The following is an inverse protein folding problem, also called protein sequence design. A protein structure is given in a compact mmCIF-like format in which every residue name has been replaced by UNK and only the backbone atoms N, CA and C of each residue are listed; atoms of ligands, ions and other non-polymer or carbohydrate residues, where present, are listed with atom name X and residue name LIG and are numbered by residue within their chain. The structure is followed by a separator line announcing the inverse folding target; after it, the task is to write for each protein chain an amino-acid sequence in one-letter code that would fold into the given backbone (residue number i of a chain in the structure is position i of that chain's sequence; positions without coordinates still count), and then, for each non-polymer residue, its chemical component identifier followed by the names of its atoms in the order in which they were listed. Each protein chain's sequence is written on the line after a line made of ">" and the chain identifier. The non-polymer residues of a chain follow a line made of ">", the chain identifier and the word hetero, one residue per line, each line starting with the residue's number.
data_IF_090294484050
#
_entry.id   IF_090294484050
#
_cell.length_a   1.000
_cell.length_b   1.000
_cell.length_c   1.000
_cell.angle_alpha   90.00
_cell.angle_beta   90.00
_cell.angle_gamma   90.00
#
_symmetry.space_group_name_H-M   'P 1'
#
loop_
_entity.id
_entity.type
_entity.pdbx_description
1 polymer ?
#
# COMPACT_ATOMS: atom_id res chain seq x y z
N UNK A 1 6.29 -31.24 -40.23
CA UNK A 1 5.31 -31.75 -38.89
C UNK A 1 5.77 -30.57 -37.96
N UNK A 2 4.90 -29.60 -37.85
CA UNK A 2 5.59 -28.87 -37.22
C UNK A 2 5.07 -29.24 -35.38
N UNK A 3 5.82 -29.36 -35.04
CA UNK A 3 6.31 -29.58 -33.40
C UNK A 3 4.59 -29.13 -32.45
N UNK A 4 3.93 -30.13 -32.27
CA UNK A 4 2.77 -29.76 -31.39
C UNK A 4 3.16 -28.53 -30.08
N UNK A 5 4.18 -28.81 -29.67
CA UNK A 5 5.01 -28.14 -28.27
C UNK A 5 5.03 -26.42 -29.24
N UNK A 6 5.35 -26.62 -29.98
CA UNK A 6 5.83 -24.83 -30.45
C UNK A 6 4.24 -24.37 -30.47
N UNK A 7 3.19 -24.86 -30.65
CA UNK A 7 2.14 -24.35 -31.39
C UNK A 7 1.24 -24.01 -29.89
N UNK A 8 1.77 -24.83 -28.88
CA UNK A 8 1.48 -24.49 -27.73
C UNK A 8 1.61 -23.56 -26.90
N UNK A 9 3.03 -23.16 -27.38
CA UNK A 9 3.49 -21.76 -26.66
C UNK A 9 3.07 -20.72 -27.22
N UNK A 10 2.72 -20.53 -28.42
CA UNK A 10 1.67 -19.48 -29.23
C UNK A 10 0.52 -19.46 -28.66
N UNK A 11 0.10 -20.50 -27.69
CA UNK A 11 -1.32 -19.62 -27.17
C UNK A 11 -1.91 -18.74 -26.23
N UNK A 12 -0.97 -18.36 -25.60
CA UNK A 12 -1.57 -17.15 -24.93
C UNK A 12 -1.59 -15.89 -26.44
N UNK A 13 -2.60 -15.26 -26.38
CA UNK A 13 -3.16 -14.56 -27.59
C UNK A 13 -3.19 -12.67 -26.30
N UNK A 14 -2.97 -12.93 -25.20
CA UNK A 14 -2.96 -12.17 -23.96
C UNK A 14 -2.20 -12.08 -23.07
N UNK A 15 -1.71 -10.90 -22.81
CA UNK A 15 -0.67 -11.06 -21.44
C UNK A 15 -1.34 -10.73 -20.19
N UNK A 16 -1.25 -11.59 -18.98
CA UNK A 16 -1.76 -11.50 -18.01
C UNK A 16 -1.06 -11.04 -17.01
N UNK A 17 -1.62 -10.45 -15.77
CA UNK A 17 -0.76 -9.36 -15.18
C UNK A 17 -0.30 -10.16 -13.73
N UNK A 18 1.29 -9.88 -13.79
CA UNK A 18 1.88 -10.57 -12.87
C UNK A 18 1.32 -10.46 -11.53
N UNK A 19 1.55 -11.55 -10.49
CA UNK A 19 1.15 -11.05 -9.07
C UNK A 19 2.25 -10.13 -8.25
N UNK A 20 3.61 -10.13 -8.89
CA UNK A 20 4.74 -9.13 -8.47
C UNK A 20 4.43 -7.78 -8.57
N UNK A 21 3.60 -7.50 -9.57
CA UNK A 21 3.60 -5.97 -9.69
C UNK A 21 4.60 -5.69 -11.41
N UNK A 22 5.43 -6.46 -11.34
CA UNK A 22 6.68 -6.06 -12.64
C UNK A 22 5.89 -5.85 -13.66
N UNK A 23 6.43 -4.90 -14.42
CA UNK A 23 6.30 -4.83 -16.01
C UNK A 23 4.89 -3.88 -16.20
N UNK A 24 4.04 -3.88 -15.01
CA UNK A 24 2.94 -3.37 -14.90
C UNK A 24 2.87 -1.69 -15.76
N UNK A 25 3.69 -1.20 -15.45
CA UNK A 25 4.40 0.38 -16.29
C UNK A 25 5.41 0.50 -17.25
N UNK A 26 4.93 0.73 -18.16
CA UNK A 26 5.96 0.23 -19.59
C UNK A 26 7.52 0.89 -19.38
N UNK A 27 7.22 2.47 -18.98
CA UNK A 27 8.68 3.11 -18.92
C UNK A 27 9.31 2.99 -17.69
N UNK A 28 8.50 2.54 -16.67
CA UNK A 28 9.36 2.16 -15.51
C UNK A 28 8.67 0.83 -14.71
N UNK A 29 9.04 -0.19 -15.17
CA UNK A 29 8.76 -1.36 -14.83
C UNK A 29 8.63 -1.89 -13.28
N UNK A 30 9.23 -0.92 -12.62
CA UNK A 30 9.51 -1.63 -11.26
C UNK A 30 8.48 -0.91 -10.17
N UNK A 31 7.94 0.03 -11.18
CA UNK A 31 6.44 0.67 -10.24
C UNK A 31 5.46 -0.19 -10.02
N UNK A 32 5.26 0.70 -8.47
CA UNK A 32 4.42 -0.70 -7.78
C UNK A 32 4.38 -2.02 -7.51
N UNK A 33 5.82 -2.52 -7.58
CA UNK A 33 6.29 -3.79 -7.10
C UNK A 33 6.45 -3.94 -5.86
N UNK A 34 6.48 -5.54 -5.61
CA UNK A 34 6.20 -5.89 -4.11
C UNK A 34 7.83 -5.36 -3.53
N UNK A 35 8.31 -5.09 -2.84
CA UNK A 35 9.30 -4.56 -2.37
C UNK A 35 10.16 -2.92 -2.57
N UNK A 36 9.09 -2.26 -3.63
CA UNK A 36 9.83 -1.17 -4.11
C UNK A 36 9.56 0.12 -2.80
N UNK A 37 10.52 1.17 -2.79
CA UNK A 37 10.42 2.33 -1.96
C UNK A 37 8.89 2.82 -2.03
N UNK A 38 8.32 3.38 -1.08
CA UNK A 38 7.19 4.17 -0.82
C UNK A 38 7.41 5.83 -1.54
N UNK A 39 6.35 6.14 -2.23
CA UNK A 39 6.79 7.67 -2.68
C UNK A 39 6.52 8.43 -1.22
N UNK A 40 7.23 9.48 -1.59
CA UNK A 40 7.08 10.69 -0.36
C UNK A 40 6.94 11.82 -0.88
N UNK A 41 5.37 12.35 -0.94
CA UNK A 41 4.76 13.77 -1.11
C UNK A 41 5.98 14.93 -0.73
N UNK A 42 6.28 14.67 0.59
CA UNK A 42 7.22 15.91 1.45
C UNK A 42 8.74 15.15 2.02
N UNK A 43 9.70 15.84 1.74
CA UNK A 43 11.15 15.51 2.44
C UNK A 43 10.74 14.93 3.84
N UNK A 44 11.87 13.72 4.27
CA UNK A 44 11.98 13.45 5.53
C UNK A 44 11.91 14.06 6.37
N UNK A 45 11.38 14.07 7.86
CA UNK A 45 12.11 14.78 8.41
C UNK A 45 12.35 13.74 10.05
N UNK A 46 13.47 13.40 9.92
CA UNK A 46 14.76 12.40 10.86
C UNK A 46 15.39 13.81 11.44
N UNK A 47 15.71 13.37 12.85
CA UNK A 47 16.82 13.71 13.57
C UNK A 47 18.04 14.63 13.34
N UNK A 48 18.94 13.52 12.27
CA UNK A 48 19.90 13.51 11.72
C UNK A 48 19.68 13.89 10.44
N UNK A 49 18.78 13.91 9.79
CA UNK A 49 18.26 13.95 8.33
C UNK A 49 18.35 12.73 7.63
N UNK A 50 18.42 11.28 8.22
CA UNK A 50 18.74 10.25 7.56
C UNK A 50 17.72 9.09 7.76
N UNK A 51 17.96 8.77 8.78
CA UNK A 51 17.29 7.91 9.51
C UNK A 51 16.81 7.66 11.08
N UNK A 52 17.52 8.43 11.34
CA UNK A 52 17.30 8.88 13.71
C UNK A 52 16.00 9.05 13.30
N UNK A 53 14.96 8.45 14.04
CA UNK A 53 13.95 9.31 15.09
C UNK A 53 14.26 10.16 15.74
N UNK A 54 13.12 11.16 15.19
CA UNK A 54 13.50 12.63 16.11
C UNK A 54 12.45 12.04 17.77
N UNK A 55 13.36 12.48 18.82
CA UNK A 55 12.72 11.94 20.67
C UNK A 55 12.34 12.95 21.02
N UNK A 56 12.53 14.35 20.44
CA UNK A 56 12.24 15.52 20.97
C UNK A 56 11.00 15.64 21.04
N UNK A 57 10.01 14.98 20.65
CA UNK A 57 8.38 14.86 20.63
C UNK A 57 7.57 14.10 21.36
N UNK A 58 6.25 14.85 21.62
CA UNK A 58 5.71 14.36 23.19
C UNK A 58 5.71 13.11 22.98
N UNK A 59 5.07 12.22 23.62
CA UNK A 59 4.92 10.67 24.23
C UNK A 59 4.11 10.44 23.49
N UNK A 60 3.62 9.54 22.23
CA UNK A 60 2.95 8.98 21.68
C UNK A 60 1.38 8.81 22.45
N UNK A 61 1.61 7.25 23.66
CA UNK A 61 0.80 7.67 24.61
C UNK A 61 0.13 8.44 24.99
N UNK A 62 1.11 10.02 25.32
CA UNK A 62 -0.25 11.07 25.74
C UNK A 62 -0.83 11.17 25.18
N UNK A 63 0.02 11.62 23.57
CA UNK A 63 -1.34 11.87 22.43
C UNK A 63 -2.18 11.28 22.84
N UNK A 64 -2.10 9.92 22.70
CA UNK A 64 -3.11 8.74 22.23
C UNK A 64 -4.31 9.14 23.86
N UNK A 65 -4.00 9.22 24.89
CA UNK A 65 -4.94 9.93 25.64
C UNK A 65 -5.95 11.10 25.62
N UNK A 66 -4.69 11.96 25.28
CA UNK A 66 -5.54 13.24 24.92
C UNK A 66 -6.53 13.80 23.92
N UNK A 67 -6.01 12.86 22.78
CA UNK A 67 -6.57 13.01 21.42
C UNK A 67 -8.18 12.24 21.18
N UNK A 68 -7.17 10.92 21.57
CA UNK A 68 -8.48 9.33 21.49
C UNK A 68 -9.44 8.99 21.94
N UNK A 69 -9.06 9.50 23.53
CA UNK A 69 -9.84 9.30 25.05
C UNK A 69 -11.39 9.53 24.68
N UNK A 70 -12.38 8.75 24.31
CA UNK A 70 -13.57 9.11 24.36
C UNK A 70 -14.81 7.81 24.61
N UNK A 71 -16.02 8.43 24.41
CA UNK A 71 -17.00 7.28 25.02
C UNK A 71 -17.48 6.24 23.55
N UNK A 72 -17.92 5.07 23.85
CA UNK A 72 -17.64 4.42 22.58
C UNK A 72 -19.32 4.68 21.86
N UNK A 73 -19.69 3.65 20.57
CA UNK A 73 -21.13 4.25 20.23
C UNK A 73 -21.79 5.42 19.88
N UNK A 74 -20.96 6.08 19.15
CA UNK A 74 -21.26 7.45 18.41
C UNK A 74 -21.51 6.92 17.21
N UNK A 75 -22.90 7.02 16.80
CA UNK A 75 -23.04 6.41 15.58
C UNK A 75 -22.22 6.96 14.07
N UNK A 76 -22.13 6.70 13.28
CA UNK A 76 -21.84 7.27 11.68
C UNK A 76 -23.11 8.23 11.10
N UNK A 77 -21.96 9.20 10.77
CA UNK A 77 -23.04 10.70 11.04
C UNK A 77 -23.46 10.54 9.29
N UNK A 78 -23.02 9.10 8.13
CA UNK A 78 -23.24 9.04 6.84
C UNK A 78 -24.06 7.96 6.45
N UNK A 79 -24.51 7.25 8.13
CA UNK A 79 -24.65 5.81 7.88
C UNK A 79 -24.59 4.79 7.08
N UNK A 80 -22.87 4.75 7.46
CA UNK A 80 -22.19 3.88 6.58
C UNK A 80 -21.99 2.41 7.61
N UNK A 81 -21.82 1.31 7.00
CA UNK A 81 -22.24 0.42 7.70
C UNK A 81 -20.87 -0.37 8.00
N UNK A 82 -20.32 -1.05 8.90
CA UNK A 82 -19.50 -1.87 9.53
C UNK A 82 -18.40 -2.03 8.51
N UNK A 83 -19.14 -2.90 7.62
CA UNK A 83 -18.71 -3.68 6.17
C UNK A 83 -17.91 -2.65 5.34
N UNK A 84 -18.11 -1.67 5.40
CA UNK A 84 -17.50 -0.51 4.23
C UNK A 84 -15.55 0.19 5.07
N UNK A 85 -15.68 -0.35 6.67
CA UNK A 85 -14.44 -0.10 7.28
C UNK A 85 -13.29 -1.59 7.41
N UNK A 86 -14.40 -2.74 6.96
CA UNK A 86 -13.52 -4.15 6.93
C UNK A 86 -13.15 -4.25 5.75
N UNK A 87 -14.00 -3.66 4.91
CA UNK A 87 -13.48 -3.71 3.27
C UNK A 87 -12.30 -3.13 2.78
N UNK A 88 -12.04 -2.14 3.36
CA UNK A 88 -11.31 -1.02 3.39
C UNK A 88 -9.52 -1.76 3.83
N UNK A 89 -10.11 -2.92 5.02
CA UNK A 89 -9.13 -3.30 5.87
C UNK A 89 -8.38 -4.65 4.61
N UNK A 90 -9.19 -5.26 4.15
CA UNK A 90 -8.51 -6.48 3.46
C UNK A 90 -7.96 -6.22 1.82
#
# INVERSE_FOLDING_TARGET
>A
MINKEIVKGLQRVQEFQRYDGWFNNLANPQWGTVGAHLHRDAPSRYQDGVYMLNVDLPSARAISELVFKGPAGIPNKRNVTTMLAFFSKL
#
